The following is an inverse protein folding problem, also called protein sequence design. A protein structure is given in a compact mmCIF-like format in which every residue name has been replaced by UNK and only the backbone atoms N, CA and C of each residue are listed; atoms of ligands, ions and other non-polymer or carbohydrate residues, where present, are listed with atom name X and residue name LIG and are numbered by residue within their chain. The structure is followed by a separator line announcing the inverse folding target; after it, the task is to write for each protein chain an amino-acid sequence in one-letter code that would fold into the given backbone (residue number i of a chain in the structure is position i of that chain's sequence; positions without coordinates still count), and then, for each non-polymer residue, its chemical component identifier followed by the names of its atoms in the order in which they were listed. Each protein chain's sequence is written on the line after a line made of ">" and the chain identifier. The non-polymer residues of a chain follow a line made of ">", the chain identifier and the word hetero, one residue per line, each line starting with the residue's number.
data_IF_415066134270
#
_entry.id   IF_415066134270
#
_cell.length_a   1.000
_cell.length_b   1.000
_cell.length_c   1.000
_cell.angle_alpha   90.00
_cell.angle_beta   90.00
_cell.angle_gamma   90.00
#
_symmetry.space_group_name_H-M   'P 1'
#
loop_
_entity.id
_entity.type
_entity.pdbx_description
1 polymer ?
#
# COMPACT_ATOMS: atom_id res chain seq x y z
N UNK A 1 8.02 3.13 25.70
CA UNK A 1 6.83 2.64 24.93
C UNK A 1 7.41 2.50 23.51
N UNK A 2 6.84 1.50 22.62
CA UNK A 2 6.98 1.61 21.06
C UNK A 2 5.51 1.69 20.73
N UNK A 3 5.31 2.66 19.95
CA UNK A 3 4.14 2.94 19.57
C UNK A 3 4.27 3.40 18.66
N UNK A 4 4.85 3.06 17.37
CA UNK A 4 5.20 3.48 15.65
C UNK A 4 4.75 2.38 14.75
N UNK A 5 4.33 2.37 13.59
CA UNK A 5 4.39 2.09 12.77
C UNK A 5 4.45 0.32 12.75
N UNK A 6 5.69 0.13 13.28
CA UNK A 6 6.24 -0.93 13.28
C UNK A 6 5.90 -2.00 14.10
N UNK A 7 4.96 -1.36 15.15
CA UNK A 7 3.70 -2.21 15.53
C UNK A 7 2.66 -2.59 15.88
N UNK A 8 1.93 -1.86 15.14
CA UNK A 8 0.54 -1.49 14.85
C UNK A 8 -0.16 -3.07 14.57
N UNK A 9 0.62 -3.76 14.12
CA UNK A 9 -0.04 -5.28 13.88
C UNK A 9 -0.10 -6.20 15.21
N UNK A 10 0.66 -5.68 16.72
CA UNK A 10 0.47 -5.78 17.60
C UNK A 10 -0.45 -5.38 18.31
N UNK A 11 -0.87 -4.32 18.25
CA UNK A 11 -1.70 -3.09 19.25
C UNK A 11 -2.83 -3.79 19.15
N UNK A 12 -3.22 -4.46 18.31
CA UNK A 12 -4.71 -4.91 17.99
C UNK A 12 -4.77 -5.77 17.06
N UNK A 13 -5.90 -7.28 17.77
CA UNK A 13 -5.67 -8.38 16.18
C UNK A 13 -6.05 -8.04 15.14
N UNK A 14 -7.17 -7.15 14.83
CA UNK A 14 -7.49 -6.85 13.78
C UNK A 14 -6.64 -6.34 12.87
N UNK A 15 -5.39 -5.31 12.98
CA UNK A 15 -4.68 -5.05 12.45
C UNK A 15 -3.65 -5.76 12.42
N UNK A 16 -3.29 -7.19 12.41
CA UNK A 16 -2.85 -7.88 12.24
C UNK A 16 -1.43 -8.08 10.91
N UNK A 17 -2.25 -7.35 9.49
CA UNK A 17 -1.92 -7.19 8.68
C UNK A 17 -0.62 -6.49 8.15
N UNK A 18 -0.94 -5.03 9.41
CA UNK A 18 0.12 -4.51 9.24
C UNK A 18 2.08 -4.91 9.19
N UNK A 19 1.82 -6.04 9.97
CA UNK A 19 3.12 -6.62 10.27
C UNK A 19 3.10 -7.84 9.69
N UNK A 20 1.92 -8.81 9.76
CA UNK A 20 2.06 -9.85 8.71
C UNK A 20 1.99 -9.92 7.19
N UNK A 21 1.52 -8.89 6.88
CA UNK A 21 1.14 -8.63 5.24
C UNK A 21 2.07 -8.82 4.46
N UNK A 22 2.15 -9.18 3.05
CA UNK A 22 3.27 -9.65 2.89
C UNK A 22 3.12 -8.45 1.12
N UNK A 23 1.99 -7.49 1.17
CA UNK A 23 1.60 -6.81 0.24
C UNK A 23 1.36 -5.47 0.48
N UNK A 24 1.86 -4.66 1.74
CA UNK A 24 2.05 -3.32 2.44
C UNK A 24 2.30 -2.04 1.65
N UNK A 25 1.98 -0.79 1.26
CA UNK A 25 2.54 0.33 1.31
C UNK A 25 2.60 0.88 2.19
N UNK A 26 3.98 1.90 2.24
CA UNK A 26 4.53 2.37 0.57
C UNK A 26 5.46 1.04 0.28
N UNK A 27 5.64 1.36 -1.49
CA UNK A 27 6.35 0.48 -1.70
C UNK A 27 7.31 1.46 -3.04
N UNK A 28 9.16 1.26 -3.01
CA UNK A 28 9.36 2.07 -3.50
C UNK A 28 8.89 1.76 -5.36
N UNK A 29 8.94 2.73 -5.88
CA UNK A 29 8.51 2.74 -7.57
C UNK A 29 9.94 3.04 -8.17
N UNK A 30 10.77 2.13 -8.28
CA UNK A 30 11.64 2.05 -9.29
C UNK A 30 11.76 2.29 -10.52
N UNK A 31 11.53 3.38 -11.56
CA UNK A 31 11.35 3.48 -13.13
C UNK A 31 11.63 2.48 -13.62
N UNK A 32 12.77 1.76 -13.75
CA UNK A 32 13.51 0.53 -14.65
C UNK A 32 12.85 -0.40 -14.13
N UNK A 33 12.23 -0.38 -13.17
CA UNK A 33 11.57 -2.05 -13.08
C UNK A 33 10.43 -2.17 -13.29
N UNK A 34 9.30 -0.73 -13.72
CA UNK A 34 7.89 -0.71 -13.34
C UNK A 34 7.65 -1.18 -15.15
N UNK A 35 6.43 -1.86 -15.77
CA UNK A 35 6.27 -2.44 -16.82
C UNK A 35 5.38 -1.46 -17.45
N UNK A 36 5.68 -1.37 -18.61
CA UNK A 36 4.59 -0.29 -19.63
C UNK A 36 3.18 -1.90 -19.95
N UNK A 37 2.34 -0.76 -20.10
CA UNK A 37 0.97 -1.58 -20.02
C UNK A 37 0.02 -0.91 -21.15
N UNK A 38 -0.11 -1.43 -22.25
CA UNK A 38 -0.57 -0.22 -23.29
C UNK A 38 -2.34 -0.69 -23.04
N UNK A 39 -2.60 -1.50 -22.72
CA UNK A 39 -4.20 -2.00 -22.50
C UNK A 39 -4.52 -0.97 -21.31
N UNK A 40 -3.45 -0.84 -19.85
CA UNK A 40 -4.19 -0.45 -18.74
C UNK A 40 -5.48 1.01 -19.78
N UNK A 41 -6.33 0.80 -18.65
CA UNK A 41 -7.39 2.00 -19.63
C UNK A 41 -7.28 3.39 -18.37
N UNK A 42 -7.13 4.88 -19.32
CA UNK A 42 -6.78 6.18 -18.72
C UNK A 42 -8.06 6.03 -17.31
N UNK A 43 -7.09 6.54 -16.22
CA UNK A 43 -8.13 6.61 -15.07
C UNK A 43 -8.95 7.97 -15.57
N UNK A 44 -10.11 7.64 -15.61
CA UNK A 44 -11.44 8.56 -15.14
C UNK A 44 -11.58 9.39 -13.98
N UNK A 45 -11.54 10.22 -13.54
CA UNK A 45 -11.60 11.16 -12.71
C UNK A 45 -12.91 12.11 -12.98
N UNK A 46 -14.27 11.19 -12.59
CA UNK A 46 -15.28 11.40 -12.32
C UNK A 46 -15.69 12.71 -11.01
N UNK A 47 -15.34 14.11 -10.90
CA UNK A 47 -15.47 14.54 -10.04
C UNK A 47 -17.31 13.98 -8.85
N UNK A 48 -16.60 13.66 -7.82
CA UNK A 48 -18.16 13.85 -7.16
C UNK A 48 -18.24 14.90 -6.31
N UNK A 49 -18.63 15.62 -6.27
CA UNK A 49 -19.76 16.91 -5.35
C UNK A 49 -20.44 16.63 -4.04
#
# INVERSE_FOLDING_TARGET
>A
MKQGPDFWGLLNPEWSLCTKGRRQSPVDLDPEQILFDPYLRALNISSHR
#
